data_IF_852356606623
#
_entry.id   IF_852356606623
#
_cell.length_a   1.000
_cell.length_b   1.000
_cell.length_c   1.000
_cell.angle_alpha   90.00
_cell.angle_beta   90.00
_cell.angle_gamma   90.00
#
_symmetry.space_group_name_H-M   'P 1'
#
loop_
_entity.id
_entity.type
_entity.pdbx_description
1 polymer ?
#
# COMPACT_ATOMS: atom_id res chain seq x y z
N UNK A 1 -11.02 24.08 -18.04
CA UNK A 1 -11.39 24.63 -16.42
C UNK A 1 -10.81 23.41 -15.47
N UNK A 2 -11.13 22.13 -16.23
CA UNK A 2 -10.97 21.05 -15.02
C UNK A 2 -9.42 20.62 -15.08
N UNK A 3 -8.93 21.01 -16.28
CA UNK A 3 -7.28 20.19 -16.58
C UNK A 3 -6.79 21.73 -15.87
N UNK A 4 -6.95 22.91 -15.64
CA UNK A 4 -6.14 23.80 -14.57
C UNK A 4 -6.49 23.22 -13.40
N UNK A 5 -7.39 23.28 -12.76
CA UNK A 5 -7.69 22.89 -11.43
C UNK A 5 -7.13 21.18 -11.02
N UNK A 6 -7.19 20.33 -12.28
CA UNK A 6 -6.70 19.58 -11.57
C UNK A 6 -4.88 19.33 -11.84
N UNK A 7 -4.61 20.56 -12.78
CA UNK A 7 -2.61 20.92 -12.73
C UNK A 7 -2.30 21.41 -11.51
N UNK A 8 -3.03 22.83 -10.63
CA UNK A 8 -3.62 23.04 -9.33
C UNK A 8 -3.42 22.40 -8.07
N UNK A 9 -4.33 21.56 -8.14
CA UNK A 9 -4.93 20.20 -7.19
C UNK A 9 -3.32 19.11 -7.38
N UNK A 10 -2.90 19.06 -8.44
CA UNK A 10 -1.47 18.31 -8.50
C UNK A 10 -0.16 18.95 -7.84
N UNK A 11 -0.02 20.38 -8.29
CA UNK A 11 0.94 20.80 -8.19
C UNK A 11 0.89 21.13 -6.11
N UNK A 12 -0.32 21.02 -5.67
CA UNK A 12 -0.46 21.42 -4.31
C UNK A 12 -0.44 20.32 -3.45
N UNK A 13 -0.84 18.89 -3.77
CA UNK A 13 -0.69 17.69 -3.58
C UNK A 13 1.07 17.53 -3.60
N UNK A 14 1.79 17.82 -4.68
CA UNK A 14 3.31 17.34 -4.44
C UNK A 14 3.80 18.02 -3.63
N UNK A 15 3.37 19.61 -2.55
CA UNK A 15 4.17 19.92 -1.98
C UNK A 15 3.50 19.61 -0.48
N UNK A 16 2.52 18.53 -0.48
CA UNK A 16 1.85 18.08 0.76
C UNK A 16 2.05 16.67 1.13
N UNK A 17 2.61 16.00 0.21
CA UNK A 17 3.09 14.25 0.18
C UNK A 17 3.97 13.99 0.91
N UNK A 18 5.28 14.86 0.81
CA UNK A 18 5.93 14.88 1.90
C UNK A 18 5.97 15.31 3.26
N UNK A 19 4.85 16.08 3.67
CA UNK A 19 4.10 16.45 5.29
C UNK A 19 3.35 14.62 5.46
N UNK A 20 2.82 13.64 4.86
CA UNK A 20 1.76 12.77 4.82
C UNK A 20 2.54 12.07 5.84
N UNK A 21 3.97 10.96 5.99
CA UNK A 21 3.99 10.82 6.87
C UNK A 21 4.76 11.30 7.79
N UNK A 22 5.25 12.14 8.17
CA UNK A 22 5.04 12.77 9.44
C UNK A 22 3.55 13.02 10.10
N UNK A 23 2.18 13.83 9.41
CA UNK A 23 1.25 13.79 10.09
C UNK A 23 1.07 11.82 10.02
N UNK A 24 0.92 10.79 9.46
CA UNK A 24 0.78 10.01 9.66
C UNK A 24 0.93 8.93 11.11
N UNK A 25 2.28 9.48 11.25
CA UNK A 25 3.00 8.87 12.65
C UNK A 25 2.22 9.67 14.02
N UNK A 26 1.92 11.53 13.47
CA UNK A 26 1.34 12.02 15.13
C UNK A 26 0.03 11.48 14.93
N UNK A 27 -0.64 11.64 14.15
CA UNK A 27 -2.64 10.72 14.15
C UNK A 27 -2.37 9.29 14.93
N UNK A 28 -1.33 8.36 14.60
CA UNK A 28 -1.27 7.21 15.23
C UNK A 28 -0.69 7.35 16.75
N UNK A 29 -0.10 8.11 16.73
CA UNK A 29 1.00 8.69 18.57
C UNK A 29 -0.65 9.51 19.09
N UNK A 30 -1.49 9.89 18.53
CA UNK A 30 -2.47 10.62 19.20
C UNK A 30 -3.66 9.54 19.51
N UNK A 31 -3.37 8.49 18.83
CA UNK A 31 -4.59 7.71 19.14
C UNK A 31 -4.23 6.62 20.02
N UNK A 32 -3.13 6.42 20.59
CA UNK A 32 -2.75 5.92 21.63
C UNK A 32 -2.78 6.99 22.61
N UNK A 33 -2.81 5.92 23.58
CA UNK A 33 -3.68 6.47 25.28
C UNK A 33 -1.76 6.82 26.10
N UNK A 34 -2.13 8.30 25.73
CA UNK A 34 -1.33 9.56 26.11
C UNK A 34 -1.08 9.19 28.03
N UNK A 35 -2.23 9.16 28.40
CA UNK A 35 -1.86 8.40 29.78
C UNK A 35 -1.40 7.25 30.79
N UNK A 36 -1.64 6.22 29.21
CA UNK A 36 -1.27 4.64 29.82
C UNK A 36 0.35 4.26 29.18
N UNK A 37 1.00 4.39 29.96
CA UNK A 37 2.78 4.64 29.72
C UNK A 37 2.54 2.94 29.37
N UNK A 38 2.30 2.32 30.34
CA UNK A 38 2.86 0.64 30.19
C UNK A 38 2.02 0.01 28.41
N UNK A 39 0.37 0.50 28.17
CA UNK A 39 0.04 0.19 27.15
C UNK A 39 1.12 1.09 25.53
N UNK A 40 1.89 2.22 26.03
CA UNK A 40 2.42 2.53 24.85
C UNK A 40 3.71 1.49 24.70
N UNK A 41 4.02 0.82 25.99
CA UNK A 41 5.78 0.23 26.09
C UNK A 41 5.09 -0.86 25.26
N UNK A 42 3.97 -1.82 25.35
CA UNK A 42 3.70 -3.02 25.12
C UNK A 42 3.34 -2.62 23.38
N UNK A 43 2.57 -1.60 23.03
CA UNK A 43 2.29 -1.10 21.79
C UNK A 43 3.64 -1.49 21.34
N UNK A 44 5.02 -0.62 21.93
CA UNK A 44 6.10 -0.51 21.07
C UNK A 44 7.15 -1.87 20.86
N UNK A 45 7.06 -2.76 21.72
CA UNK A 45 7.61 -3.99 22.19
C UNK A 45 7.06 -4.94 20.76
N UNK A 46 5.19 -5.02 20.77
CA UNK A 46 4.63 -5.82 19.96
C UNK A 46 5.12 -5.21 18.29
N UNK A 47 4.96 -4.07 18.38
CA UNK A 47 6.01 -3.39 16.82
C UNK A 47 7.45 -3.88 16.37
N UNK A 48 8.04 -3.90 17.48
CA UNK A 48 9.47 -4.38 16.94
C UNK A 48 9.53 -5.89 17.08
N UNK A 49 8.75 -6.64 17.82
CA UNK A 49 8.78 -7.83 17.93
C UNK A 49 8.24 -8.03 16.37
N UNK A 50 7.09 -7.89 15.57
CA UNK A 50 6.46 -8.06 14.55
C UNK A 50 7.60 -7.67 13.48
N UNK A 51 8.20 -5.96 13.71
CA UNK A 51 9.12 -6.19 12.27
C UNK A 51 10.21 -6.96 12.71
N UNK A 52 10.39 -7.50 13.57
CA UNK A 52 11.95 -8.30 13.25
C UNK A 52 11.84 -9.81 12.91
N UNK A 53 9.75 -10.26 13.54
CA UNK A 53 9.29 -11.89 12.88
C UNK A 53 9.29 -11.71 11.33
N UNK A 54 8.91 -10.05 10.47
CA UNK A 54 8.64 -10.30 9.49
C UNK A 54 10.21 -10.25 8.39
N UNK A 55 10.75 -9.85 9.32
CA UNK A 55 12.68 -9.55 9.00
C UNK A 55 12.53 -11.24 8.42
N UNK A 56 13.08 -11.91 9.51
CA UNK A 56 13.37 -13.55 9.84
C UNK A 56 12.98 -13.91 8.72
N UNK A 57 11.39 -13.65 8.47
CA UNK A 57 10.50 -14.78 7.54
C UNK A 57 10.61 -14.13 5.66
N UNK A 58 11.54 -13.05 5.33
CA UNK A 58 11.47 -12.32 4.48
C UNK A 58 10.57 -11.49 3.78
N UNK A 59 9.57 -11.23 4.26
CA UNK A 59 8.22 -10.55 4.23
C UNK A 59 8.36 -9.11 4.64
N UNK A 60 9.67 -8.34 5.00
CA UNK A 60 9.82 -7.17 5.28
C UNK A 60 10.80 -6.35 4.09
N UNK A 61 10.16 -5.37 3.05
CA UNK A 61 10.47 -4.70 2.05
C UNK A 61 9.84 -4.34 1.09
N UNK A 62 9.25 -2.64 0.90
CA UNK A 62 8.16 -2.33 0.22
C UNK A 62 9.00 -2.83 -1.33
N UNK A 63 10.25 -2.19 -1.47
CA UNK A 63 10.91 -2.03 -3.01
C UNK A 63 10.50 -3.32 -3.73
N UNK A 64 10.71 -4.68 -2.20
CA UNK A 64 10.50 -5.89 -3.20
C UNK A 64 8.92 -5.97 -3.43
N UNK A 65 8.12 -5.52 -3.04
CA UNK A 65 6.45 -5.57 -3.05
C UNK A 65 6.30 -6.42 -1.79
N UNK A 66 6.65 -6.33 -0.60
CA UNK A 66 6.32 -7.06 0.55
C UNK A 66 5.97 -5.73 1.55
N UNK A 67 5.55 -5.49 2.92
CA UNK A 67 5.05 -4.96 3.37
C UNK A 67 6.60 -3.89 4.09
N UNK A 68 6.11 -2.55 4.29
CA UNK A 68 7.22 -2.14 5.04
C UNK A 68 6.64 -1.80 6.19
N UNK A 69 7.53 -0.55 7.35
CA UNK A 69 7.38 -0.31 8.56
C UNK A 69 6.33 0.45 8.95
N UNK A 70 5.95 1.20 7.73
CA UNK A 70 4.88 2.11 8.07
C UNK A 70 3.72 1.27 7.87
N UNK A 71 3.54 0.09 6.69
CA UNK A 71 2.21 -0.81 6.49
C UNK A 71 2.33 -1.54 8.12
N UNK A 72 3.17 -1.95 8.64
CA UNK A 72 3.00 -2.88 9.94
C UNK A 72 2.56 -1.85 11.20
N UNK A 73 3.15 -0.75 11.28
CA UNK A 73 2.76 0.17 12.02
C UNK A 73 1.13 0.26 11.75
N UNK A 74 0.30 0.86 11.00
CA UNK A 74 -1.08 0.92 10.68
C UNK A 74 -1.69 -0.67 10.52
N UNK A 75 -1.61 -1.40 10.15
CA UNK A 75 -1.92 -2.70 10.51
C UNK A 75 -1.89 -2.69 12.24
N UNK A 76 -0.88 -2.63 12.73
CA UNK A 76 -0.94 -3.08 14.25
C UNK A 76 -1.81 -1.79 15.22
N UNK A 77 -1.66 -0.68 14.34
CA UNK A 77 -3.01 0.46 15.08
C UNK A 77 -4.11 0.14 15.45
N UNK A 78 -4.13 -0.71 14.03
CA UNK A 78 -5.66 -0.88 13.83
C UNK A 78 -6.19 -1.70 15.12
N UNK A 79 -5.16 -2.96 15.49
CA UNK A 79 -5.36 -3.91 16.16
C UNK A 79 -5.72 -3.60 17.63
N UNK A 80 -4.49 -2.52 18.22
CA UNK A 80 -4.61 -1.95 19.08
C UNK A 80 -6.36 -1.00 19.23
N UNK A 81 -6.71 -0.39 19.01
CA UNK A 81 -8.22 -0.14 18.28
C UNK A 81 -8.92 -0.68 18.85
N UNK A 82 -9.38 -2.18 18.11
CA UNK A 82 -10.18 -3.33 17.82
C UNK A 82 -10.16 -3.75 18.98
N UNK A 83 -8.88 -4.27 19.81
CA UNK A 83 -9.16 -4.56 21.19
C UNK A 83 -8.62 -3.94 22.18
N UNK A 84 -8.95 -2.83 22.38
CA UNK A 84 -7.97 -1.96 23.42
C UNK A 84 -7.80 -2.51 24.83
N UNK A 85 -8.25 -3.98 24.69
CA UNK A 85 -7.93 -4.67 26.20
C UNK A 85 -6.86 -5.91 26.42
N UNK A 86 -5.86 -5.27 25.33
CA UNK A 86 -4.59 -5.74 25.31
C UNK A 86 -3.78 -5.44 26.31
N UNK A 87 -3.65 -6.45 27.40
CA UNK A 87 -2.72 -6.68 28.46
C UNK A 87 -1.49 -6.84 28.15
N UNK A 88 -0.65 -7.73 27.41
CA UNK A 88 0.25 -8.28 26.71
C UNK A 88 0.46 -8.05 25.26
N UNK A 89 1.76 -8.27 24.94
CA UNK A 89 2.58 -7.83 23.96
C UNK A 89 2.13 -9.33 23.07
N UNK A 90 1.82 -10.54 23.78
CA UNK A 90 1.76 -11.78 23.01
C UNK A 90 -0.32 -11.75 22.63
N UNK A 91 -0.39 -11.39 23.28
CA UNK A 91 -1.63 -11.29 23.38
C UNK A 91 -2.56 -10.28 22.38
N UNK A 92 -1.36 -9.04 21.80
CA UNK A 92 -1.62 -8.27 20.71
C UNK A 92 -1.23 -8.86 19.41
N UNK A 93 0.01 -9.75 19.53
CA UNK A 93 0.40 -10.18 18.22
C UNK A 93 -0.58 -11.47 17.92
N UNK A 94 -1.12 -12.18 19.30
CA UNK A 94 -2.47 -13.55 18.68
C UNK A 94 -3.33 -12.60 17.90
N UNK A 95 -4.06 -11.87 18.47
CA UNK A 95 -5.26 -10.52 17.56
C UNK A 95 -3.97 -10.37 16.10
N UNK A 96 -3.24 -9.73 16.06
CA UNK A 96 -2.86 -9.39 14.95
C UNK A 96 -2.55 -10.43 13.85
N UNK A 97 -2.36 -11.65 14.63
CA UNK A 97 -2.21 -12.45 13.37
C UNK A 97 -4.27 -13.05 12.45
N UNK A 98 -4.76 -13.74 13.93
CA UNK A 98 -5.70 -14.12 13.47
C UNK A 98 -6.76 -13.04 13.07
N UNK A 99 -6.34 -11.63 12.90
CA UNK A 99 -7.30 -10.77 12.22
C UNK A 99 -6.89 -10.51 10.67
N UNK A 100 -5.33 -10.57 10.74
CA UNK A 100 -4.93 -10.48 8.97
C UNK A 100 -5.05 -11.90 8.36
N UNK A 101 -5.43 -13.12 9.20
CA UNK A 101 -6.13 -14.35 8.86
C UNK A 101 -7.18 -14.22 7.84
N UNK A 102 -8.18 -13.00 8.52
CA UNK A 102 -9.81 -13.29 8.33
C UNK A 102 -9.84 -12.36 7.78
N UNK A 103 -9.06 -11.61 7.33
CA UNK A 103 -8.96 -10.34 6.52
C UNK A 103 -9.65 -10.95 5.05
N UNK A 104 -10.76 -9.94 5.05
CA UNK A 104 -11.04 -10.40 3.22
C UNK A 104 -10.50 -9.05 2.42
N UNK A 105 -9.39 -9.55 1.63
CA UNK A 105 -8.32 -8.59 1.05
C UNK A 105 -9.20 -9.13 -0.25
N UNK A 106 -9.43 -7.84 -1.36
CA UNK A 106 -8.56 -6.58 -1.19
C UNK A 106 -9.36 -5.65 -0.56
N UNK A 107 -10.04 -5.88 0.37
CA UNK A 107 -10.93 -4.72 1.53
C UNK A 107 -10.20 -3.69 1.88
N UNK A 108 -9.96 -2.72 1.22
CA UNK A 108 -8.95 -1.25 1.44
C UNK A 108 -9.07 -0.93 3.35
N UNK A 109 -7.74 -1.61 4.11
CA UNK A 109 -7.47 -1.20 5.70
C UNK A 109 -7.31 0.12 5.73
N UNK A 110 -7.65 0.88 6.94
CA UNK A 110 -8.08 2.19 6.97
C UNK A 110 -8.10 1.92 8.69
N UNK A 111 -7.51 2.72 9.53
CA UNK A 111 -7.66 3.28 10.49
C UNK A 111 -8.59 4.25 10.89
N UNK A 112 -9.64 4.27 11.13
CA UNK A 112 -11.13 5.12 11.52
C UNK A 112 -10.72 6.26 12.32
N UNK A 113 -10.23 7.58 12.06
CA UNK A 113 -9.78 8.71 12.47
C UNK A 113 -11.02 9.13 12.84
N UNK A 114 -10.86 10.43 13.71
CA UNK A 114 -11.80 11.06 14.05
C UNK A 114 -12.53 12.45 13.19
N UNK A 115 -12.05 12.87 11.90
CA UNK A 115 -12.82 13.73 10.64
C UNK A 115 -12.47 12.46 9.32
N UNK A 116 -13.73 11.82 9.61
CA UNK A 116 -14.20 11.38 8.19
C UNK A 116 -14.02 11.72 7.30
N UNK A 117 -14.52 13.40 7.29
CA UNK A 117 -14.94 13.99 6.04
C UNK A 117 -13.58 14.41 5.13
N UNK A 118 -12.45 14.32 5.73
CA UNK A 118 -11.01 14.86 4.83
C UNK A 118 -10.54 13.07 4.42
N UNK A 119 -10.75 12.40 5.03
CA UNK A 119 -9.89 11.28 4.99
C UNK A 119 -10.87 9.71 4.07
N UNK A 120 -11.61 10.68 3.35
CA UNK A 120 -12.07 9.53 2.25
C UNK A 120 -11.59 10.22 1.03
N UNK A 121 -10.33 10.27 0.63
CA UNK A 121 -9.16 10.99 -0.38
C UNK A 121 -9.17 9.90 -1.12
N UNK A 122 -9.05 8.87 -0.60
CA UNK A 122 -8.10 7.58 -1.49
C UNK A 122 -9.12 7.07 -2.62
N UNK A 123 -9.16 7.33 -3.82
CA UNK A 123 -9.75 6.74 -5.12
C UNK A 123 -9.24 5.53 -5.50
N UNK A 124 -9.50 4.65 -5.65
CA UNK A 124 -9.57 3.20 -6.16
C UNK A 124 -9.03 3.39 -7.51
N UNK A 125 -9.93 4.10 -8.83
CA UNK A 125 -9.56 4.57 -9.98
C UNK A 125 -7.67 5.02 -10.13
N UNK A 126 -7.54 6.10 -8.99
CA UNK A 126 -5.98 6.75 -8.82
C UNK A 126 -4.92 5.36 -8.64
N UNK A 127 -5.42 4.62 -7.73
CA UNK A 127 -4.35 3.79 -7.36
C UNK A 127 -3.78 2.34 -8.65
N UNK A 128 -5.07 2.42 -9.64
CA UNK A 128 -5.39 1.32 -10.35
C UNK A 128 -4.64 2.19 -11.55
N UNK A 129 -4.32 3.88 -12.05
CA UNK A 129 -3.86 4.46 -13.04
C UNK A 129 -2.12 4.79 -12.39
N UNK A 130 -1.88 4.73 -11.13
CA UNK A 130 -0.44 4.66 -10.84
C UNK A 130 -0.05 3.10 -11.15
N UNK A 131 -0.92 1.89 -10.73
CA UNK A 131 0.01 1.03 -11.17
C UNK A 131 0.00 0.50 -12.66
N UNK A 132 -1.23 1.24 -13.23
CA UNK A 132 -0.55 0.80 -14.61
C UNK A 132 0.61 1.75 -15.07
N UNK A 133 0.91 2.90 -14.71
CA UNK A 133 2.18 4.00 -15.00
C UNK A 133 2.98 2.81 -14.72
N UNK A 134 3.37 2.20 -13.45
CA UNK A 134 4.97 1.88 -12.89
C UNK A 134 4.77 0.76 -13.84
N UNK A 135 3.59 -0.27 -14.26
CA UNK A 135 4.03 -1.71 -14.96
C UNK A 135 4.52 -0.73 -16.24
N UNK A 136 3.97 0.01 -17.05
CA UNK A 136 4.23 0.68 -18.47
C UNK A 136 5.67 0.91 -18.85
N UNK A 137 6.26 2.07 -17.13
CA UNK A 137 7.72 2.16 -17.32
C UNK A 137 8.50 1.01 -17.17
N UNK A 138 8.13 -0.20 -16.47
CA UNK A 138 9.09 -1.57 -16.03
C UNK A 138 9.45 -1.85 -17.62
N UNK A 139 8.09 -1.92 -18.58
CA UNK A 139 8.30 -2.44 -19.58
C UNK A 139 9.17 -1.17 -20.89
N UNK A 140 9.98 -0.36 -20.64
CA UNK A 140 10.62 0.65 -21.45
C UNK A 140 9.50 1.21 -22.55
N UNK A 141 8.18 1.30 -21.98
CA UNK A 141 7.04 1.67 -23.12
C UNK A 141 7.00 3.03 -22.81
N UNK A 142 8.29 4.29 -23.34
CA UNK A 142 8.07 5.58 -23.50
C UNK A 142 7.56 6.06 -24.61
N UNK A 143 6.30 6.99 -24.73
CA UNK A 143 5.68 7.46 -25.68
C UNK A 143 6.48 8.33 -26.54
N UNK A 144 7.30 8.54 -26.76
CA UNK A 144 8.10 9.60 -27.79
C UNK A 144 9.08 8.64 -28.55
N UNK A 145 8.59 8.33 -29.76
CA UNK A 145 9.88 7.94 -30.69
C UNK A 145 9.07 8.12 -32.47
N UNK A 146 9.52 9.11 -32.81
CA UNK A 146 8.78 9.23 -34.36
C UNK A 146 9.91 9.32 -35.09
N UNK A 147 10.42 8.49 -35.79
CA UNK A 147 11.59 8.37 -37.36
C UNK A 147 10.82 7.24 -38.00
N UNK A 148 10.77 7.83 -39.30
CA UNK A 148 9.84 7.48 -40.44
C UNK A 148 10.63 6.19 -41.57
N UNK A 149 11.72 5.47 -40.59
CA UNK A 149 12.52 4.63 -41.32
C UNK A 149 11.76 3.38 -40.84
N UNK A 150 10.88 3.09 -40.38
CA UNK A 150 10.92 1.89 -39.66
C UNK A 150 9.52 1.08 -39.57
N UNK A 151 8.77 1.57 -40.94
CA UNK A 151 7.26 0.88 -41.20
C UNK A 151 6.95 -0.89 -40.83
N UNK A 152 8.19 -1.55 -41.56
CA UNK A 152 8.08 -2.80 -41.52
C UNK A 152 8.41 -3.95 -40.61
N UNK A 153 9.73 -2.66 -39.62
CA UNK A 153 9.63 -3.11 -38.17
C UNK A 153 9.10 -2.94 -37.45
N UNK A 154 8.45 -1.61 -37.32
CA UNK A 154 6.81 -0.93 -36.55
C UNK A 154 5.46 -1.53 -36.95
N UNK A 155 5.71 -2.47 -38.21
CA UNK A 155 4.49 -3.46 -38.49
C UNK A 155 4.80 -4.28 -37.81
N UNK A 156 5.80 -5.03 -37.38
CA UNK A 156 6.08 -6.37 -37.23
C UNK A 156 6.53 -6.43 -35.72
N UNK A 157 7.13 -5.30 -34.89
CA UNK A 157 6.70 -4.58 -33.76
C UNK A 157 4.94 -4.48 -33.00
N UNK A 158 4.58 -4.24 -34.00
CA UNK A 158 3.30 -3.79 -34.05
C UNK A 158 2.13 -5.18 -33.86
N UNK A 159 2.74 -5.66 -34.70
CA UNK A 159 1.67 -7.58 -34.63
C UNK A 159 2.33 -8.24 -34.00
N UNK A 160 3.94 -8.28 -33.42
CA UNK A 160 4.03 -8.97 -31.82
C UNK A 160 3.45 -8.00 -30.88
N UNK A 161 3.36 -7.34 -30.89
CA UNK A 161 2.52 -6.08 -29.68
C UNK A 161 1.55 -6.66 -29.27
N UNK A 162 0.36 -6.40 -30.76
CA UNK A 162 -0.58 -7.16 -30.88
C UNK A 162 -1.07 -8.62 -29.86
N UNK A 163 -0.21 -9.45 -30.30
CA UNK A 163 -0.12 -10.98 -29.97
C UNK A 163 0.22 -10.59 -28.09
N UNK A 164 1.42 -10.39 -27.61
CA UNK A 164 2.10 -9.77 -26.39
C UNK A 164 1.09 -8.89 -25.80
N UNK A 165 0.28 -8.06 -26.31
CA UNK A 165 -1.30 -7.14 -26.04
C UNK A 165 -2.19 -7.70 -25.37
N UNK A 166 -2.23 -9.00 -26.17
CA UNK A 166 -3.41 -9.76 -24.81
C UNK A 166 -2.22 -10.33 -23.98
N UNK A 167 -1.80 -10.70 -23.76
CA UNK A 167 -0.80 -11.54 -22.68
C UNK A 167 -0.70 -9.86 -21.67
N UNK A 168 0.20 -8.89 -22.17
CA UNK A 168 0.46 -7.69 -21.34
C UNK A 168 -0.64 -7.41 -20.54
N UNK A 169 -1.87 -7.29 -21.36
CA UNK A 169 -3.18 -6.78 -21.17
C UNK A 169 -3.89 -7.77 -19.52
N UNK A 170 -3.71 -9.08 -20.07
CA UNK A 170 -3.97 -9.95 -18.99
C UNK A 170 -3.03 -9.59 -17.88
N UNK A 171 -1.81 -9.67 -17.70
CA UNK A 171 -0.64 -9.31 -16.96
C UNK A 171 -0.72 -7.86 -16.42
N UNK A 172 -1.38 -7.03 -17.08
CA UNK A 172 -1.86 -5.20 -16.71
C UNK A 172 -3.02 -5.98 -15.87
N UNK A 173 -3.56 -6.28 -16.47
CA UNK A 173 -5.17 -6.58 -15.63
C UNK A 173 -4.33 -7.16 -14.35
N UNK A 174 -4.05 -8.20 -14.38
CA UNK A 174 -3.50 -9.28 -13.23
C UNK A 174 -2.69 -7.90 -11.83
N UNK A 175 -1.54 -7.22 -12.75
CA UNK A 175 -0.87 -6.15 -11.79
C UNK A 175 -1.65 -4.93 -11.24
N UNK A 176 -2.88 -4.27 -11.98
CA UNK A 176 -3.24 -3.36 -11.69
C UNK A 176 -4.64 -4.07 -10.90
N UNK A 177 -4.98 -5.21 -10.62
CA UNK A 177 -5.85 -5.71 -9.29
C UNK A 177 -5.31 -4.79 -8.13
N UNK A 178 -6.11 -4.37 -7.22
CA UNK A 178 -6.02 -4.66 -5.48
C UNK A 178 -5.51 -5.38 -5.23
N UNK A 179 -4.30 -5.33 -4.78
CA UNK A 179 -4.47 -6.59 -3.95
C UNK A 179 -4.32 -6.75 -2.10
N UNK A 180 -3.86 -5.46 -1.48
CA UNK A 180 -3.39 -5.35 -0.11
C UNK A 180 -3.34 -3.71 -0.09
N UNK A 181 -4.27 -2.80 0.01
CA UNK A 181 -4.61 -1.56 -0.11
C UNK A 181 -4.49 -1.38 1.61
N UNK A 182 -3.28 -0.64 2.18
CA UNK A 182 -3.44 -0.58 3.51
C UNK A 182 -2.95 1.14 3.30
N UNK A 183 -3.92 1.81 3.78
CA UNK A 183 -4.15 3.49 3.86
C UNK A 183 -3.10 4.07 4.98
N UNK A 184 -2.96 4.68 4.62
CA UNK A 184 -2.59 5.74 5.35
C UNK A 184 -3.44 6.66 6.54
N UNK A 185 -2.93 6.77 7.47
CA UNK A 185 -4.43 8.21 8.05
C UNK A 185 -4.30 9.18 7.57
N UNK A 186 -2.84 9.82 7.58
CA UNK A 186 -2.89 11.46 7.08
C UNK A 186 -3.36 11.43 5.61
N UNK A 187 -4.13 12.85 5.20
CA UNK A 187 -4.37 13.48 3.86
C UNK A 187 -2.86 13.67 3.36
N UNK A 188 -2.37 13.68 1.86
CA UNK A 188 -3.49 13.05 1.08
C UNK A 188 -3.18 11.27 1.70
N UNK A 189 -4.26 10.20 1.21
CA UNK A 189 -4.60 8.58 1.88
C UNK A 189 -3.41 8.42 0.96
N UNK A 190 -2.84 7.55 1.14
CA UNK A 190 -2.07 6.75 0.13
C UNK A 190 -2.30 5.56 0.52
N UNK A 191 -1.82 4.38 -0.40
CA UNK A 191 -1.57 2.97 0.00
C UNK A 191 -0.39 2.57 0.35
N UNK A 192 0.19 2.22 2.14
CA UNK A 192 1.95 2.02 2.64
C UNK A 192 2.16 0.59 1.72
N UNK A 193 1.47 0.03 1.15
CA UNK A 193 1.58 -1.55 0.83
C UNK A 193 1.26 -1.35 -1.20
N UNK A 194 1.18 -0.32 -1.70
CA UNK A 194 1.17 -0.13 -3.28
C UNK A 194 2.20 -1.26 -3.98
N UNK A 195 3.13 -1.60 -3.94
CA UNK A 195 3.60 -2.43 -4.46
C UNK A 195 3.39 -3.86 -4.11
N UNK A 196 2.61 -4.27 -3.57
CA UNK A 196 2.42 -5.47 -2.82
C UNK A 196 1.68 -6.53 -4.59
N UNK A 197 2.11 -7.22 -5.01
CA UNK A 197 1.85 -8.08 -6.23
C UNK A 197 1.23 -9.51 -5.72
N UNK A 198 0.78 -10.06 -6.89
CA UNK A 198 -0.03 -11.55 -6.11
C UNK A 198 0.64 -12.78 -5.95
N UNK A 199 1.83 -12.40 -6.25
CA UNK A 199 2.70 -13.67 -5.70
C UNK A 199 3.21 -13.05 -4.41
N UNK A 200 3.74 -11.64 -4.40
CA UNK A 200 4.16 -11.32 -2.46
C UNK A 200 3.08 -11.68 -1.73
N UNK A 201 1.87 -11.46 -2.04
CA UNK A 201 0.54 -11.07 -1.08
C UNK A 201 0.31 -12.91 -0.78
N UNK A 202 0.40 -13.81 -1.75
CA UNK A 202 0.33 -15.39 -1.40
C UNK A 202 1.72 -15.79 -0.26
N UNK A 203 2.36 -15.32 -0.39
CA UNK A 203 4.01 -15.35 0.74
C UNK A 203 3.71 -14.58 1.79
N UNK A 204 3.48 -13.51 1.74
CA UNK A 204 2.52 -13.04 3.07
C UNK A 204 1.73 -13.41 3.53
N UNK A 205 0.46 -13.78 3.00
CA UNK A 205 -0.59 -14.99 3.61
C UNK A 205 0.07 -16.25 4.26
N UNK A 206 0.94 -16.87 3.65
CA UNK A 206 1.39 -18.17 4.01
C UNK A 206 2.10 -18.01 5.56
N UNK A 207 2.64 -17.07 5.37
CA UNK A 207 4.05 -16.31 6.42
C UNK A 207 3.01 -15.68 7.92
N UNK A 208 1.58 -15.37 7.51
CA UNK A 208 0.81 -15.30 8.22
C UNK A 208 -0.30 -16.09 8.68
N UNK A 209 -0.57 -17.31 8.37
CA UNK A 209 -0.84 -18.64 8.48
C UNK A 209 0.05 -19.29 9.65
N UNK A 210 1.83 -19.50 9.35
CA UNK A 210 2.40 -19.97 10.29
C UNK A 210 3.16 -19.21 11.07
N UNK A 211 2.44 -17.86 11.55
CA UNK A 211 2.92 -17.24 12.39
C UNK A 211 1.83 -16.92 13.75
#
# INVERSE_FOLDING_TARGET
>A
MDEALNNAENNSLGRVFPLSGYKSNLIIKELLPKNEEQKIKIFRSALILLKIWAKNNSIYGNQFGFLSGTSMLIMLTKIYLLYPNTCSVLVMLDRFFLTFLTWNWPRPFFIDTIDDKLTHSWKIETELSARKRTFLDQQGIQEDWDDKRDKKFMKMVKEKLKENEKENFERLEKHSKLIMPILTPAYPQQSSAFNVNYSTMKIIKQTIIEG
#
